data_IF_167445245197
#
_entry.id   IF_167445245197
#
_cell.length_a   1.000
_cell.length_b   1.000
_cell.length_c   1.000
_cell.angle_alpha   90.00
_cell.angle_beta   90.00
_cell.angle_gamma   90.00
#
_symmetry.space_group_name_H-M   'P 1'
#
loop_
_entity.id
_entity.type
_entity.pdbx_description
1 polymer ?
#
# COMPACT_ATOMS: atom_id res chain seq x y z
N UNK A 1 21.39 10.56 0.21
CA UNK A 1 20.75 10.65 -1.30
C UNK A 1 19.78 9.65 -1.29
N UNK A 2 18.36 9.65 -1.07
CA UNK A 2 17.23 8.77 -1.01
C UNK A 2 17.48 7.88 -2.50
N UNK A 3 17.35 6.87 -2.32
CA UNK A 3 16.85 5.95 -3.59
C UNK A 3 16.01 6.03 -3.76
N UNK A 4 16.08 6.05 -5.43
CA UNK A 4 14.38 6.03 -6.10
C UNK A 4 14.58 4.43 -7.19
N UNK A 5 13.85 3.65 -7.24
CA UNK A 5 13.21 2.76 -7.63
C UNK A 5 12.79 2.14 -8.82
N UNK A 6 13.23 2.59 -10.03
CA UNK A 6 12.74 2.58 -11.04
C UNK A 6 12.22 1.71 -11.81
N UNK A 7 10.63 1.78 -12.28
CA UNK A 7 9.47 0.98 -12.53
C UNK A 7 8.83 0.09 -11.43
N UNK A 8 9.46 0.72 -10.33
CA UNK A 8 8.83 0.63 -9.38
C UNK A 8 7.44 1.90 -8.35
N UNK A 9 6.42 0.91 -8.39
CA UNK A 9 5.38 1.90 -8.09
C UNK A 9 4.67 1.36 -7.04
N UNK A 10 3.67 2.09 -6.54
CA UNK A 10 2.56 1.69 -5.22
C UNK A 10 1.52 2.20 -5.50
N UNK A 11 0.60 1.60 -4.75
CA UNK A 11 -0.97 2.15 -4.91
C UNK A 11 -1.10 2.02 -3.20
N UNK A 12 -1.41 3.37 -2.58
CA UNK A 12 -2.02 3.75 -1.17
C UNK A 12 -3.15 4.21 -1.23
N UNK A 13 -3.51 4.22 0.09
CA UNK A 13 -4.96 4.70 0.20
C UNK A 13 -5.24 3.69 1.73
N UNK A 14 -6.31 4.50 2.46
CA UNK A 14 -7.13 4.13 3.84
C UNK A 14 -7.44 3.17 3.54
N UNK A 15 -8.11 2.14 4.22
CA UNK A 15 -8.74 0.78 4.49
C UNK A 15 -9.98 1.48 4.00
N UNK A 16 -11.08 0.45 2.75
CA UNK A 16 -12.13 0.93 2.33
C UNK A 16 -11.87 1.65 1.35
N UNK A 17 -11.05 2.44 0.67
CA UNK A 17 -10.67 2.93 -0.03
C UNK A 17 -10.85 2.53 -1.60
N UNK A 18 -10.84 1.30 -1.91
CA UNK A 18 -11.09 0.32 -3.07
C UNK A 18 -9.91 -0.02 -4.15
N UNK A 19 -8.79 -0.24 -3.12
CA UNK A 19 -7.63 -0.27 -3.85
C UNK A 19 -7.42 -1.92 -3.81
N UNK A 20 -7.85 -2.59 -3.64
CA UNK A 20 -7.78 -3.79 -4.33
C UNK A 20 -8.97 -4.17 -5.27
N UNK A 21 -10.02 -3.70 -5.61
CA UNK A 21 -10.66 -3.82 -6.50
C UNK A 21 -10.26 -2.99 -7.80
N UNK A 22 -9.35 -1.56 -7.81
CA UNK A 22 -8.80 -0.73 -8.71
C UNK A 22 -7.46 -1.96 -9.13
N UNK A 23 -6.75 -2.39 -8.36
CA UNK A 23 -5.39 -3.52 -8.67
C UNK A 23 -6.40 -4.49 -9.09
N UNK A 24 -6.84 -5.24 -9.27
CA UNK A 24 -7.68 -6.49 -9.80
C UNK A 24 -7.84 -6.02 -11.41
N UNK A 25 -8.83 -4.96 -11.34
CA UNK A 25 -8.81 -3.76 -12.42
C UNK A 25 -7.76 -4.50 -13.29
N UNK A 26 -6.90 -3.53 -12.94
CA UNK A 26 -5.58 -3.09 -13.75
C UNK A 26 -4.76 -4.40 -14.01
N UNK A 27 -4.87 -5.71 -12.76
CA UNK A 27 -4.01 -6.94 -13.07
C UNK A 27 -5.00 -7.21 -14.80
N UNK A 28 -6.35 -6.90 -15.03
CA UNK A 28 -7.06 -7.98 -15.91
C UNK A 28 -6.53 -6.85 -17.50
N UNK A 29 -6.33 -5.17 -16.94
CA UNK A 29 -5.78 -4.29 -17.97
C UNK A 29 -4.56 -4.90 -18.44
N UNK A 30 -3.34 -5.28 -17.93
CA UNK A 30 -2.21 -5.90 -17.62
C UNK A 30 -2.24 -7.33 -18.60
N UNK A 31 -3.01 -8.07 -18.53
CA UNK A 31 -3.21 -9.16 -18.82
C UNK A 31 -2.41 -9.17 -19.98
N UNK A 32 -1.65 -10.51 -20.20
CA UNK A 32 -0.69 -11.31 -20.86
C UNK A 32 0.76 -10.59 -21.24
N UNK A 33 0.68 -9.53 -20.38
CA UNK A 33 2.02 -8.87 -20.50
C UNK A 33 3.17 -9.12 -19.51
N UNK A 34 4.22 -10.38 -19.72
CA UNK A 34 5.03 -10.80 -18.56
C UNK A 34 5.77 -9.56 -17.88
N UNK A 35 5.79 -8.63 -18.56
CA UNK A 35 6.33 -7.16 -18.03
C UNK A 35 5.63 -6.11 -16.46
N UNK A 36 4.81 -6.90 -15.83
CA UNK A 36 3.66 -6.42 -15.04
C UNK A 36 4.28 -7.22 -13.84
N UNK A 37 4.54 -6.85 -12.35
CA UNK A 37 4.65 -7.65 -11.32
C UNK A 37 3.88 -6.96 -9.95
N UNK A 38 2.56 -7.90 -10.01
CA UNK A 38 2.03 -7.31 -9.09
C UNK A 38 2.12 -8.32 -7.50
N UNK A 39 2.21 -7.55 -6.53
CA UNK A 39 2.88 -7.59 -4.95
C UNK A 39 1.98 -6.51 -3.54
N UNK A 40 2.54 -7.41 -2.78
CA UNK A 40 1.52 -6.49 -2.10
C UNK A 40 2.45 -6.50 -0.56
N UNK A 41 2.34 -5.29 0.60
CA UNK A 41 2.70 -5.67 2.32
C UNK A 41 1.64 -5.54 2.89
N UNK A 42 1.41 -6.51 3.81
CA UNK A 42 2.37 -7.06 4.47
C UNK A 42 2.90 -8.50 3.01
N UNK A 43 3.71 -8.52 3.26
CA UNK A 43 3.85 -9.55 1.69
C UNK A 43 3.61 -11.14 1.79
N UNK A 44 3.94 -11.96 0.81
CA UNK A 44 2.89 -13.37 0.85
C UNK A 44 4.27 -14.16 1.67
N UNK A 45 5.41 -13.94 2.00
CA UNK A 45 6.54 -14.47 2.86
C UNK A 45 6.26 -14.60 4.36
N UNK A 46 6.54 -15.87 5.02
CA UNK A 46 6.90 -16.11 6.10
C UNK A 46 6.30 -14.93 6.88
N UNK A 47 7.06 -13.44 6.79
CA UNK A 47 6.54 -12.62 7.91
C UNK A 47 5.18 -11.80 7.62
N UNK A 48 5.03 -11.81 6.55
CA UNK A 48 3.80 -11.28 6.11
C UNK A 48 2.66 -12.24 6.50
N UNK A 49 2.70 -13.67 6.62
CA UNK A 49 2.06 -14.27 7.27
C UNK A 49 1.94 -13.77 8.45
N UNK A 50 2.69 -14.42 9.07
CA UNK A 50 2.69 -13.95 10.96
C UNK A 50 1.90 -12.32 11.01
N UNK A 51 2.26 -11.11 10.55
CA UNK A 51 1.41 -10.19 10.26
C UNK A 51 0.59 -10.13 10.51
N UNK A 52 -0.28 -10.85 9.58
CA UNK A 52 -1.53 -11.04 8.91
C UNK A 52 -2.69 -11.72 10.06
N UNK A 53 -2.18 -12.90 10.52
CA UNK A 53 -2.40 -13.40 11.55
C UNK A 53 -2.51 -13.01 12.81
N UNK A 54 -1.19 -11.52 13.24
CA UNK A 54 -1.60 -11.02 14.31
C UNK A 54 -3.23 -9.78 14.35
N UNK A 55 -3.02 -9.58 13.07
CA UNK A 55 -3.93 -8.59 12.82
C UNK A 55 -5.42 -8.96 12.99
N UNK A 56 -5.29 -9.92 12.88
CA UNK A 56 -6.58 -10.75 13.21
C UNK A 56 -7.02 -11.27 14.47
N UNK A 57 -5.85 -11.58 15.62
CA UNK A 57 -5.93 -12.19 16.49
C UNK A 57 -6.37 -11.17 17.78
N UNK A 58 -7.09 -10.66 18.00
CA UNK A 58 -7.64 -9.86 18.72
C UNK A 58 -7.61 -10.24 20.53
N UNK A 59 -7.73 -11.29 20.71
CA UNK A 59 -7.37 -12.24 21.91
C UNK A 59 -5.65 -11.73 23.06
N UNK A 60 -4.84 -11.46 21.75
CA UNK A 60 -3.66 -11.66 22.21
C UNK A 60 -2.63 -10.75 21.22
N UNK A 61 -3.56 -9.60 21.32
CA UNK A 61 -2.30 -8.48 19.84
C UNK A 61 -0.86 -8.42 20.40
N UNK A 62 0.18 -8.57 19.22
CA UNK A 62 1.36 -7.78 20.18
C UNK A 62 1.47 -6.15 19.94
N UNK A 63 2.16 -6.20 20.61
CA UNK A 63 2.43 -4.50 21.32
C UNK A 63 2.91 -3.69 19.92
N UNK A 64 2.43 -2.44 19.46
CA UNK A 64 2.30 -1.78 18.35
C UNK A 64 3.33 -1.79 17.77
N UNK A 65 4.82 -1.79 19.18
CA UNK A 65 6.15 -1.16 18.59
C UNK A 65 6.86 -2.96 17.72
N UNK A 66 5.86 -3.69 18.52
CA UNK A 66 6.62 -5.25 17.83
C UNK A 66 6.19 -5.23 16.45
N UNK A 67 5.00 -4.86 16.31
CA UNK A 67 4.30 -5.53 14.66
C UNK A 67 4.91 -3.91 13.83
N UNK A 68 5.44 -3.04 14.29
CA UNK A 68 6.04 -2.26 13.46
C UNK A 68 7.36 -2.67 13.49
N UNK A 69 8.03 -3.35 14.22
CA UNK A 69 9.79 -3.98 13.38
C UNK A 69 8.93 -5.29 12.56
N UNK A 70 8.15 -5.91 13.09
CA UNK A 70 7.62 -6.95 12.13
C UNK A 70 8.01 -6.62 10.29
N UNK A 71 6.65 -5.69 10.30
CA UNK A 71 6.67 -4.84 8.79
C UNK A 71 7.90 -4.16 8.18
N UNK A 72 9.11 -3.88 8.86
CA UNK A 72 10.16 -3.69 8.95
C UNK A 72 11.04 -4.98 8.17
N UNK A 73 11.06 -5.89 8.83
CA UNK A 73 11.50 -7.16 8.43
C UNK A 73 11.03 -8.03 7.40
N UNK A 74 9.26 -7.69 7.29
CA UNK A 74 9.00 -8.35 5.89
C UNK A 74 9.17 -7.34 4.90
N UNK A 75 9.06 -6.02 5.00
CA UNK A 75 9.87 -5.33 4.18
C UNK A 75 11.20 -5.43 3.56
N UNK A 76 12.00 -5.51 4.72
CA UNK A 76 13.04 -5.94 4.17
C UNK A 76 13.45 -7.57 3.02
N UNK A 77 12.81 -8.62 3.40
CA UNK A 77 12.61 -9.94 2.81
C UNK A 77 11.84 -9.14 1.13
N UNK A 78 10.82 -8.52 1.44
CA UNK A 78 9.95 -8.35 0.07
C UNK A 78 10.82 -7.50 -0.59
N UNK A 79 11.88 -6.35 -0.53
CA UNK A 79 12.58 -5.98 -1.35
C UNK A 79 14.36 -6.54 -1.40
N UNK A 80 14.38 -7.07 -0.86
CA UNK A 80 16.36 -7.56 -1.00
C UNK A 80 16.39 -8.99 -1.03
N UNK A 81 15.12 -9.77 -1.17
CA UNK A 81 15.75 -11.23 -1.00
C UNK A 81 15.69 -11.43 -2.76
N UNK A 82 17.22 -12.08 -2.67
CA UNK A 82 18.22 -12.59 -3.83
C UNK A 82 17.06 -12.96 -5.18
N UNK A 83 16.34 -13.83 -4.38
CA UNK A 83 15.39 -15.24 -5.34
C UNK A 83 13.87 -14.26 -6.30
N UNK A 84 13.56 -13.51 -5.00
CA UNK A 84 12.16 -12.90 -5.55
C UNK A 84 11.62 -11.66 -4.91
N UNK A 85 12.64 -10.80 -4.28
CA UNK A 85 12.24 -9.45 -3.64
C UNK A 85 12.30 -9.04 -5.14
N UNK A 86 11.64 -7.32 -4.78
CA UNK A 86 11.36 -6.70 -5.70
C UNK A 86 12.60 -6.30 -6.02
N UNK A 87 13.34 -5.67 -5.99
CA UNK A 87 14.46 -5.32 -6.57
C UNK A 87 15.48 -6.39 -7.43
N UNK A 88 15.71 -7.96 -7.23
CA UNK A 88 15.81 -8.82 -8.11
C UNK A 88 14.50 -9.04 -9.37
N UNK A 89 13.22 -8.65 -9.18
CA UNK A 89 12.47 -8.64 -9.74
C UNK A 89 12.59 -7.15 -11.32
N UNK A 90 12.79 -6.14 -10.65
CA UNK A 90 12.97 -5.06 -10.94
C UNK A 90 14.72 -5.61 -12.28
N UNK A 91 15.05 -6.21 -12.15
CA UNK A 91 16.47 -6.40 -12.66
C UNK A 91 16.11 -7.31 -13.78
N UNK A 92 15.05 -8.34 -14.11
CA UNK A 92 14.89 -9.10 -14.68
C UNK A 92 13.38 -8.64 -15.85
N UNK A 93 14.52 -8.71 -17.00
CA UNK A 93 13.52 -8.28 -18.71
C UNK A 93 12.77 -6.91 -18.59
N UNK A 94 13.24 -5.68 -17.95
CA UNK A 94 12.49 -4.57 -17.65
C UNK A 94 10.66 -4.81 -16.74
N UNK A 95 11.11 -5.82 -16.03
CA UNK A 95 10.07 -5.51 -15.21
C UNK A 95 9.33 -4.66 -14.61
N UNK A 96 7.78 -3.87 -14.73
CA UNK A 96 7.50 -3.18 -13.52
C UNK A 96 6.72 -3.49 -12.55
N UNK A 97 6.88 -3.30 -11.39
CA UNK A 97 6.24 -4.19 -9.77
C UNK A 97 5.56 -2.91 -9.45
N UNK A 98 4.14 -3.68 -9.18
CA UNK A 98 3.11 -2.85 -8.41
C UNK A 98 2.88 -2.89 -7.35
N UNK A 99 2.78 -2.42 -5.89
CA UNK A 99 2.93 -3.20 -4.83
C UNK A 99 1.31 -2.03 -4.16
N UNK A 100 0.83 -3.28 -3.81
CA UNK A 100 -0.72 -2.69 -2.90
C UNK A 100 0.32 -2.21 -1.60
N UNK A 101 0.14 -0.91 -1.43
CA UNK A 101 0.89 -1.07 0.12
C UNK A 101 2.53 -0.99 0.10
N UNK A 102 3.31 0.12 0.62
CA UNK A 102 4.70 -0.04 1.44
C UNK A 102 4.96 0.99 2.67
N UNK A 103 5.98 1.65 2.33
CA UNK A 103 5.97 2.44 3.52
C UNK A 103 5.41 3.11 3.98
N UNK A 104 4.88 3.38 3.10
CA UNK A 104 3.57 5.18 3.21
C UNK A 104 2.53 4.51 4.14
N UNK A 105 1.99 3.48 4.03
CA UNK A 105 1.40 2.64 4.70
C UNK A 105 1.97 2.63 6.15
N UNK A 106 3.08 2.25 6.63
CA UNK A 106 3.50 2.46 7.78
C UNK A 106 3.64 3.78 8.44
N UNK A 107 4.08 4.64 7.64
CA UNK A 107 3.91 5.79 8.21
C UNK A 107 2.87 6.22 8.65
N UNK A 108 1.72 6.57 7.66
CA UNK A 108 0.09 6.73 8.31
C UNK A 108 -0.14 5.81 9.20
N UNK A 109 -0.10 4.58 9.49
CA UNK A 109 -0.52 3.96 10.45
C UNK A 109 0.57 3.62 11.84
N UNK A 110 1.29 4.69 12.17
CA UNK A 110 1.99 3.77 13.09
C UNK A 110 3.28 5.99 13.34
N UNK A 111 2.63 6.27 12.51
CA UNK A 111 2.91 7.70 12.79
C UNK A 111 4.78 7.90 12.72
N UNK A 112 5.16 8.70 13.43
CA UNK A 112 6.36 9.05 13.97
C UNK A 112 7.51 7.73 13.99
N UNK A 113 7.07 6.57 14.76
CA UNK A 113 7.77 5.46 14.90
C UNK A 113 7.89 4.86 13.22
N UNK A 114 6.79 4.78 12.82
CA UNK A 114 6.69 4.27 11.24
C UNK A 114 7.58 4.89 10.45
N UNK A 115 7.89 6.44 10.41
CA UNK A 115 9.01 7.34 9.67
C UNK A 115 10.01 6.88 10.03
N UNK A 116 10.72 6.80 11.32
CA UNK A 116 12.02 6.40 11.77
C UNK A 116 12.50 5.05 11.15
N UNK A 117 11.33 4.53 11.19
CA UNK A 117 11.58 2.72 11.02
C UNK A 117 12.02 2.84 9.41
N UNK A 118 11.43 3.50 8.34
CA UNK A 118 10.67 3.73 7.24
C UNK A 118 11.96 4.69 6.41
N UNK A 119 12.38 5.53 7.23
CA UNK A 119 12.93 6.84 6.47
C UNK A 119 14.30 6.08 5.34
N UNK A 120 14.99 4.76 5.47
CA UNK A 120 16.42 4.63 4.52
C UNK A 120 15.98 3.59 3.79
N UNK A 121 14.45 3.27 3.62
CA UNK A 121 13.81 2.43 2.41
C UNK A 121 14.21 3.18 0.72
N UNK A 122 14.51 2.46 0.05
CA UNK A 122 14.22 3.18 -1.38
C UNK A 122 12.59 3.39 -1.87
N UNK A 123 12.85 4.88 -2.49
CA UNK A 123 11.19 4.98 -3.19
C UNK A 123 10.99 4.38 -3.90
N UNK A 124 9.23 4.64 -4.45
CA UNK A 124 8.86 4.12 -5.94
C UNK A 124 9.46 5.39 -6.64
N UNK A 125 9.17 4.92 -7.95
CA UNK A 125 9.62 5.98 -8.85
C UNK A 125 8.07 6.43 -8.83
N UNK A 126 6.62 6.00 -8.57
CA UNK A 126 5.75 6.86 -8.84
C UNK A 126 4.49 6.14 -7.38
N UNK A 127 3.90 7.38 -6.60
CA UNK A 127 3.08 6.65 -6.07
C UNK A 127 1.29 7.00 -6.36
N UNK A 128 0.73 5.74 -6.33
CA UNK A 128 -0.81 6.31 -6.44
C UNK A 128 -1.38 6.32 -5.41
N UNK A 129 -1.87 7.43 -5.03
CA UNK A 129 -2.95 7.66 -3.78
C UNK A 129 -4.20 7.00 -4.16
N UNK A 130 -5.25 5.97 -4.22
CA UNK A 130 -6.54 5.95 -4.19
C UNK A 130 -7.38 7.25 -2.98
N UNK A 131 -7.67 8.15 -3.69
CA UNK A 131 -8.61 8.98 -2.44
C UNK A 131 -9.25 8.73 -2.30
N UNK A 132 -10.21 8.81 -1.44
CA UNK A 132 -11.32 8.38 -0.55
C UNK A 132 -12.04 8.80 0.60
N UNK A 133 -13.49 9.64 0.71
CA UNK A 133 -13.62 10.29 1.38
C UNK A 133 -13.42 9.23 3.18
N UNK A 134 -13.32 9.72 3.93
CA UNK A 134 -12.83 8.37 5.11
C UNK A 134 -14.43 8.13 5.53
N UNK A 135 -15.85 8.84 5.57
CA UNK A 135 -16.62 8.42 5.76
C UNK A 135 -16.94 7.22 4.78
N UNK A 136 -17.07 7.47 3.52
CA UNK A 136 -17.48 6.49 2.43
C UNK A 136 -15.85 5.75 2.39
N UNK A 137 -15.01 5.31 2.63
CA UNK A 137 -14.46 4.55 3.16
C UNK A 137 -15.16 3.02 4.51
N UNK A 138 -15.12 4.31 5.57
CA UNK A 138 -15.40 3.55 6.75
C UNK A 138 -16.57 2.46 6.14
N UNK A 139 -17.97 3.56 5.89
CA UNK A 139 -18.97 2.62 5.14
C UNK A 139 -19.18 1.50 4.34
N UNK A 140 -17.85 1.40 3.63
CA UNK A 140 -17.53 -0.03 3.04
C UNK A 140 -17.20 -1.19 3.85
N UNK A 141 -16.51 -0.30 4.57
CA UNK A 141 -15.65 -1.89 5.76
C UNK A 141 -16.28 -1.80 6.12
N UNK A 142 -17.78 -1.48 7.01
CA UNK A 142 -18.60 -1.57 7.69
C UNK A 142 -19.63 -3.11 7.20
N UNK A 143 -19.87 -2.72 5.57
CA UNK A 143 -20.79 -3.35 4.97
C UNK A 143 -20.22 -4.99 4.91
N UNK A 144 -19.12 -5.33 4.64
CA UNK A 144 -18.29 -6.04 4.57
C UNK A 144 -17.26 -7.06 5.66
N UNK A 145 -18.10 -6.56 7.37
CA UNK A 145 -17.04 -7.32 8.21
C UNK A 145 -18.52 -7.24 9.29
N UNK A 146 -18.27 -8.34 10.17
CA UNK A 146 -19.40 -8.55 11.23
C UNK A 146 -19.30 -7.68 12.24
N UNK A 147 -20.47 -7.68 13.37
CA UNK A 147 -20.44 -6.57 14.18
C UNK A 147 -19.31 -6.91 15.45
N UNK A 148 -18.49 -8.16 15.44
CA UNK A 148 -17.25 -8.15 16.10
C UNK A 148 -16.19 -7.32 15.90
N UNK A 149 -16.35 -7.52 14.48
CA UNK A 149 -14.99 -6.73 13.88
C UNK A 149 -14.78 -5.27 14.03
N UNK A 150 -16.12 -4.83 14.45
CA UNK A 150 -16.39 -3.06 14.30
C UNK A 150 -16.15 -2.09 15.06
N UNK A 151 -16.01 -2.65 16.62
CA UNK A 151 -15.89 -1.89 17.74
C UNK A 151 -14.28 -1.50 17.88
N UNK A 152 -13.25 -1.81 17.22
CA UNK A 152 -11.97 -1.49 16.82
C UNK A 152 -11.82 -0.09 15.88
N UNK A 153 -12.87 -0.22 15.29
CA UNK A 153 -12.63 0.74 14.25
C UNK A 153 -13.66 2.16 13.82
N UNK A 154 -13.05 2.54 14.96
CA UNK A 154 -13.82 4.50 14.93
C UNK A 154 -13.40 5.28 13.42
N UNK A 155 -14.49 6.13 13.38
CA UNK A 155 -14.76 6.70 12.24
C UNK A 155 -13.33 7.77 12.16
N UNK A 156 -13.18 8.45 13.26
CA UNK A 156 -12.25 9.41 13.44
C UNK A 156 -10.76 9.03 13.51
N UNK A 157 -10.71 7.65 13.97
CA UNK A 157 -9.06 7.03 13.08
C UNK A 157 -8.91 6.68 11.61
N UNK A 158 -10.23 6.86 10.69
CA UNK A 158 -10.00 6.69 9.38
C UNK A 158 -9.16 8.30 8.65
N UNK A 159 -10.27 9.05 9.65
CA UNK A 159 -10.16 10.57 9.23
C UNK A 159 -8.62 11.34 9.91
N UNK A 160 -7.62 10.71 10.86
CA UNK A 160 -6.67 10.59 11.17
C UNK A 160 -5.71 10.14 10.60
N UNK A 161 -6.05 8.55 10.05
CA UNK A 161 -5.16 8.25 9.46
C UNK A 161 -4.92 9.37 7.87
N UNK A 162 -6.33 9.43 7.34
CA UNK A 162 -6.24 10.15 6.00
C UNK A 162 -5.20 11.71 6.36
N UNK A 163 -5.47 12.02 7.07
CA UNK A 163 -4.67 13.26 7.35
C UNK A 163 -3.19 13.41 7.21
N UNK A 164 -2.35 11.73 8.24
CA UNK A 164 -1.24 11.53 8.03
C UNK A 164 -1.17 11.76 6.83
N UNK A 165 -1.67 10.48 5.86
CA UNK A 165 -0.79 10.67 4.26
C UNK A 165 -0.68 11.90 3.45
N UNK A 166 -1.99 12.84 3.90
CA UNK A 166 -1.54 14.06 3.69
C UNK A 166 -0.82 14.84 3.80
N UNK A 167 -0.19 15.19 5.22
CA UNK A 167 0.92 15.35 5.55
C UNK A 167 2.09 15.02 5.36
N UNK A 168 2.15 13.87 5.46
CA UNK A 168 3.23 12.88 4.80
C UNK A 168 3.97 13.33 3.13
N UNK A 169 2.66 13.30 2.56
CA UNK A 169 2.74 13.74 1.09
C UNK A 169 3.45 14.84 0.89
N UNK A 170 3.18 16.12 2.06
CA UNK A 170 3.82 17.50 1.83
C UNK A 170 5.16 17.21 1.61
N UNK A 171 5.55 16.53 2.13
CA UNK A 171 7.21 16.24 2.36
C UNK A 171 7.69 15.34 1.50
N UNK A 172 6.89 14.20 0.78
CA UNK A 172 7.24 13.22 -0.39
C UNK A 172 7.08 13.66 -1.65
N UNK A 173 6.11 14.61 -1.96
CA UNK A 173 5.95 15.46 -3.27
C UNK A 173 6.99 16.30 -3.76
N UNK A 174 8.08 16.43 -2.90
CA UNK A 174 9.24 17.07 -3.25
C UNK A 174 10.66 15.95 -3.95
N UNK A 175 10.21 14.62 -3.23
CA UNK A 175 11.12 13.16 -3.93
C UNK A 175 10.57 12.81 -4.88
N UNK A 176 9.16 12.37 -4.78
CA UNK A 176 8.70 11.40 -5.89
C UNK A 176 7.28 11.86 -7.06
N UNK A 177 7.27 11.68 -7.87
CA UNK A 177 5.25 11.78 -8.32
C UNK A 177 4.61 11.07 -7.71
N UNK A 178 3.33 11.91 -7.04
CA UNK A 178 2.52 11.42 -6.20
C UNK A 178 1.06 12.00 -6.97
N UNK A 179 1.01 11.04 -7.57
CA UNK A 179 -0.74 10.73 -8.38
C UNK A 179 -1.84 10.57 -7.43
N UNK A 180 -2.57 11.51 -7.77
CA UNK A 180 -4.36 11.55 -6.60
C UNK A 180 -4.69 10.75 -7.85
N UNK A 181 -5.78 9.81 -7.04
CA UNK A 181 -7.02 8.94 -8.35
C UNK A 181 -7.98 8.87 -7.01
N UNK A 182 -8.85 9.46 -7.36
CA UNK A 182 -10.39 9.91 -6.81
C UNK A 182 -11.29 8.35 -7.67
N UNK A 183 -11.73 8.00 -5.77
CA UNK A 183 -12.53 6.96 -6.05
C UNK A 183 -13.66 7.08 -4.97
N UNK A 184 -14.66 7.24 -5.20
CA UNK A 184 -15.71 7.99 -4.52
C UNK A 184 -16.93 7.04 -5.01
N UNK A 185 -17.14 6.20 -5.89
CA UNK A 185 -18.03 5.40 -7.04
C UNK A 185 -18.10 4.11 -7.02
N UNK A 186 -18.26 2.73 -7.28
CA UNK A 186 -17.96 2.05 -7.88
C UNK A 186 -17.23 2.02 -9.59
N UNK A 187 -18.23 3.61 -10.00
CA UNK A 187 -18.12 3.65 -11.71
C UNK A 187 -16.50 3.87 -11.70
N UNK A 188 -15.96 4.44 -10.50
CA UNK A 188 -14.63 5.11 -10.65
C UNK A 188 -13.29 3.39 -10.81
N UNK A 189 -13.51 2.88 -10.22
CA UNK A 189 -12.69 1.88 -10.33
C UNK A 189 -12.25 1.42 -11.93
N UNK A 190 -13.07 1.43 -13.12
CA UNK A 190 -12.53 0.94 -14.30
C UNK A 190 -11.38 2.16 -14.48
N UNK A 191 -12.01 3.77 -14.41
CA UNK A 191 -11.26 4.53 -14.68
C UNK A 191 -10.37 4.93 -13.74
N UNK A 192 -10.37 4.75 -12.91
CA UNK A 192 -8.95 4.64 -11.93
C UNK A 192 -7.99 3.84 -12.13
N UNK A 193 -8.79 2.44 -12.54
CA UNK A 193 -7.15 1.28 -12.93
C UNK A 193 -6.40 1.63 -14.31
N UNK A 194 -7.25 2.68 -15.56
CA UNK A 194 -6.97 2.81 -16.82
C UNK A 194 -6.31 4.07 -16.59
N UNK A 195 -6.16 4.66 -15.80
CA UNK A 195 -5.48 6.02 -15.63
C UNK A 195 -4.01 5.47 -14.86
N UNK A 196 -4.39 4.45 -14.06
CA UNK A 196 -3.15 4.07 -13.51
C UNK A 196 -2.24 3.54 -14.72
N UNK A 197 -2.76 2.28 -15.83
CA UNK A 197 -1.99 2.10 -16.38
C UNK A 197 -1.30 2.75 -17.83
N UNK A 198 -2.25 4.44 -17.92
CA UNK A 198 -1.69 4.84 -18.89
C UNK A 198 -0.37 5.19 -18.45
N UNK A 199 -0.24 5.90 -17.04
CA UNK A 199 0.65 6.04 -16.45
C UNK A 199 2.12 5.30 -16.24
N UNK A 200 1.76 4.61 -16.23
CA UNK A 200 3.01 3.09 -16.30
C UNK A 200 2.76 2.16 -17.61
N UNK A 201 2.35 1.77 -19.00
CA UNK A 201 2.30 1.84 -19.61
C UNK A 201 4.02 2.15 -20.43
N UNK A 202 4.35 1.23 -20.85
CA UNK A 202 5.97 1.52 -21.67
C UNK A 202 5.40 2.06 -22.79
#
# INVERSE_FOLDING_TARGET
VTKILKNFYCIEGIDGSGKTSIIQKLQKICNNKMKYHFTKEPSTGIIGKLIRKQLTNFKNPLLKVSLAHLYVADRYEHLYNIQNGIIAILNKNQTKVISDRYLFSSIAYQGELGYKLNKDFPLPEKLFFIKTDPNIAFKRIQKNRTQADLFEFEEAKFKEINSRYMEMFQIFNQLIDIVYIENSSEHDIEISARKIFDLIKF
#
